data_IF_681014054569
#
_entry.id   IF_681014054569
#
_cell.length_a   1.000
_cell.length_b   1.000
_cell.length_c   1.000
_cell.angle_alpha   90.00
_cell.angle_beta   90.00
_cell.angle_gamma   90.00
#
_symmetry.space_group_name_H-M   'P 1'
#
loop_
_entity.id
_entity.type
_entity.pdbx_description
1 polymer ?
#
# COMPACT_ATOMS: atom_id res chain seq x y z
N UNK A 1 11.57 -36.60 -60.84
CA UNK A 1 11.52 -37.01 -62.55
C UNK A 1 10.54 -36.89 -62.99
N UNK A 2 10.28 -35.61 -63.84
CA UNK A 2 9.73 -35.94 -65.01
C UNK A 2 10.46 -34.25 -65.79
N UNK A 3 10.79 -34.53 -66.84
CA UNK A 3 11.82 -33.60 -67.70
C UNK A 3 10.40 -33.09 -68.98
N UNK A 4 10.76 -31.75 -69.42
CA UNK A 4 10.70 -31.16 -70.82
C UNK A 4 9.47 -31.24 -71.36
N UNK A 5 9.19 -30.79 -72.95
CA UNK A 5 10.50 -29.24 -73.26
C UNK A 5 9.66 -28.17 -73.92
N UNK A 6 10.24 -26.73 -73.82
CA UNK A 6 10.96 -26.15 -75.15
C UNK A 6 10.34 -26.36 -76.33
N UNK A 7 9.98 -25.29 -77.00
CA UNK A 7 10.18 -25.57 -77.99
C UNK A 7 10.03 -23.54 -78.32
N UNK A 8 11.59 -23.14 -79.30
CA UNK A 8 11.56 -21.85 -79.85
C UNK A 8 11.29 -22.04 -81.42
N UNK A 9 11.27 -20.44 -82.31
CA UNK A 9 10.99 -19.99 -83.63
C UNK A 9 10.28 -18.77 -83.60
N UNK A 10 10.47 -17.43 -83.85
CA UNK A 10 11.24 -16.54 -84.56
C UNK A 10 10.55 -15.84 -85.45
N UNK A 11 11.17 -14.46 -84.91
CA UNK A 11 11.59 -13.68 -86.30
C UNK A 11 10.87 -12.32 -86.57
N UNK A 12 11.03 -11.58 -86.41
CA UNK A 12 10.91 -9.90 -87.12
C UNK A 12 9.63 -9.27 -87.61
N UNK A 13 9.52 -8.90 -87.43
CA UNK A 13 9.50 -7.23 -88.24
C UNK A 13 8.70 -6.04 -87.50
N UNK A 14 9.53 -4.82 -87.92
CA UNK A 14 9.84 -3.26 -87.82
C UNK A 14 8.27 -2.58 -87.95
N UNK A 15 8.00 -1.68 -87.17
CA UNK A 15 7.50 -0.45 -87.42
C UNK A 15 6.94 0.40 -86.30
N UNK A 16 7.92 1.88 -86.46
CA UNK A 16 7.86 2.81 -85.40
C UNK A 16 6.47 3.26 -85.73
N UNK A 17 5.88 4.03 -84.37
CA UNK A 17 4.76 4.93 -84.56
C UNK A 17 4.30 5.08 -83.88
N UNK A 18 5.26 6.76 -83.13
CA UNK A 18 4.81 7.67 -82.52
C UNK A 18 3.56 7.79 -81.66
N UNK A 19 2.98 7.93 -79.93
CA UNK A 19 2.05 8.74 -80.12
C UNK A 19 2.35 8.53 -77.97
N UNK A 20 2.28 9.98 -77.59
CA UNK A 20 1.83 10.11 -76.70
C UNK A 20 1.81 9.70 -75.10
N UNK A 21 2.82 10.04 -74.54
CA UNK A 21 3.01 10.37 -72.51
C UNK A 21 1.54 10.76 -72.33
N UNK A 22 1.30 9.48 -71.66
CA UNK A 22 0.08 9.40 -70.54
C UNK A 22 0.91 9.64 -69.31
N UNK A 23 1.13 10.21 -67.85
CA UNK A 23 1.54 9.96 -66.73
C UNK A 23 0.80 9.11 -65.85
N UNK A 24 1.40 7.92 -65.95
CA UNK A 24 0.71 7.35 -64.67
C UNK A 24 1.91 7.30 -63.79
N UNK A 25 1.69 8.70 -62.65
CA UNK A 25 2.45 8.53 -61.83
C UNK A 25 2.39 7.71 -60.66
N UNK A 26 3.35 6.81 -60.62
CA UNK A 26 3.57 5.93 -59.57
C UNK A 26 4.03 6.66 -58.06
N UNK A 27 2.51 6.16 -57.54
CA UNK A 27 2.56 7.10 -55.74
C UNK A 27 3.71 6.17 -55.12
N UNK A 28 5.13 6.59 -55.42
CA UNK A 28 5.89 6.54 -54.30
C UNK A 28 5.58 6.88 -53.01
N UNK A 29 5.55 5.63 -51.97
CA UNK A 29 5.63 6.05 -50.50
C UNK A 29 6.47 6.54 -50.29
N UNK A 30 5.88 8.06 -50.14
CA UNK A 30 7.14 9.12 -49.41
C UNK A 30 7.05 8.43 -47.93
N UNK A 31 8.44 7.57 -48.04
CA UNK A 31 8.57 7.21 -46.40
C UNK A 31 9.16 8.55 -46.17
N UNK A 32 8.39 9.00 -44.86
CA UNK A 32 8.45 9.71 -44.09
C UNK A 32 9.78 10.16 -43.40
N UNK A 33 10.45 11.34 -43.67
CA UNK A 33 11.73 11.78 -42.92
C UNK A 33 12.29 10.93 -41.85
N UNK A 34 13.27 10.10 -41.51
CA UNK A 34 13.32 9.78 -40.19
C UNK A 34 13.54 10.80 -38.90
N UNK A 35 12.16 10.79 -37.94
CA UNK A 35 12.04 11.77 -36.63
C UNK A 35 13.52 11.52 -36.40
N UNK A 36 14.30 12.29 -35.81
CA UNK A 36 15.57 12.34 -35.12
C UNK A 36 15.28 13.02 -33.67
N UNK A 37 14.61 11.92 -32.99
CA UNK A 37 14.16 11.83 -31.35
C UNK A 37 15.94 12.48 -30.74
N UNK A 38 17.07 11.57 -31.28
CA UNK A 38 17.99 11.81 -30.21
C UNK A 38 18.54 13.60 -30.38
N UNK A 39 17.96 13.75 -31.44
CA UNK A 39 19.13 15.30 -31.64
C UNK A 39 17.78 16.60 -30.96
N UNK A 40 16.53 16.49 -30.88
CA UNK A 40 16.06 17.30 -30.10
C UNK A 40 15.94 17.18 -29.33
N UNK A 41 15.61 15.99 -28.58
CA UNK A 41 15.65 15.74 -26.87
C UNK A 41 17.08 15.72 -26.19
N UNK A 42 18.52 15.69 -27.11
CA UNK A 42 19.38 16.41 -26.26
C UNK A 42 19.40 17.87 -26.29
N UNK A 43 18.65 18.55 -26.67
CA UNK A 43 18.41 20.21 -26.57
C UNK A 43 17.38 20.35 -25.12
N UNK A 44 16.33 19.31 -25.21
CA UNK A 44 14.98 19.68 -24.62
C UNK A 44 15.07 18.83 -23.12
N UNK A 45 15.54 17.72 -23.26
CA UNK A 45 15.22 16.63 -22.14
C UNK A 45 16.72 16.01 -22.23
N UNK A 46 18.06 16.50 -21.77
CA UNK A 46 19.45 16.18 -22.24
C UNK A 46 19.33 14.41 -21.02
N UNK A 47 19.10 14.97 -20.05
CA UNK A 47 19.20 13.25 -18.89
C UNK A 47 18.26 12.16 -19.42
N UNK A 48 17.33 12.58 -20.07
CA UNK A 48 16.61 11.38 -20.90
C UNK A 48 17.34 10.85 -21.59
N UNK A 49 17.98 11.17 -22.54
CA UNK A 49 18.72 10.88 -23.74
C UNK A 49 20.60 10.44 -23.22
N UNK A 50 20.67 11.12 -22.37
CA UNK A 50 22.36 10.45 -21.20
C UNK A 50 21.46 8.92 -20.66
N UNK A 51 20.39 9.58 -19.70
CA UNK A 51 20.08 7.57 -19.29
C UNK A 51 19.90 6.51 -20.63
N UNK A 52 19.05 6.89 -21.70
CA UNK A 52 18.84 6.03 -22.12
C UNK A 52 20.12 5.64 -23.08
N UNK A 53 21.17 6.16 -23.38
CA UNK A 53 22.53 5.61 -23.89
C UNK A 53 23.86 5.20 -22.99
N UNK A 54 23.31 5.42 -21.39
CA UNK A 54 23.82 4.60 -20.65
C UNK A 54 23.36 3.68 -20.69
N UNK A 55 22.36 2.91 -20.83
CA UNK A 55 21.43 1.75 -20.41
C UNK A 55 21.86 0.76 -21.63
N UNK A 56 21.58 -0.47 -21.26
CA UNK A 56 21.49 -1.53 -22.25
C UNK A 56 20.62 -1.37 -23.41
N UNK A 57 19.40 -0.87 -23.82
CA UNK A 57 18.53 -0.84 -24.70
C UNK A 57 19.10 0.29 -25.65
N UNK A 58 19.97 1.19 -25.32
CA UNK A 58 20.28 2.15 -25.97
C UNK A 58 21.70 2.21 -26.47
N UNK A 59 22.89 1.17 -25.78
CA UNK A 59 24.11 0.88 -26.19
C UNK A 59 23.65 -0.51 -27.17
N UNK A 60 22.75 -1.07 -27.13
CA UNK A 60 22.27 -2.36 -27.94
C UNK A 60 21.66 -1.54 -29.31
N UNK A 61 20.97 -0.63 -29.40
CA UNK A 61 20.45 0.48 -30.81
C UNK A 61 19.25 0.46 -30.68
N UNK A 62 18.65 0.06 -29.82
CA UNK A 62 17.08 0.64 -29.61
C UNK A 62 16.72 1.86 -29.50
N UNK A 63 15.92 2.35 -30.50
CA UNK A 63 15.56 3.80 -30.40
C UNK A 63 14.26 4.14 -29.63
N UNK A 64 14.14 5.60 -29.54
CA UNK A 64 13.30 6.14 -28.91
C UNK A 64 11.78 5.50 -29.15
N UNK A 65 11.85 5.59 -30.59
CA UNK A 65 10.62 4.83 -31.52
C UNK A 65 10.22 3.61 -31.54
N UNK A 66 11.04 3.01 -31.13
CA UNK A 66 11.10 1.45 -30.89
C UNK A 66 9.48 1.08 -29.72
N UNK A 67 10.10 2.26 -28.47
CA UNK A 67 8.99 2.42 -27.41
C UNK A 67 7.65 3.08 -27.49
N UNK A 68 8.29 4.21 -27.86
CA UNK A 68 7.40 5.75 -28.10
C UNK A 68 6.68 5.74 -29.28
N UNK A 69 7.06 4.94 -30.53
CA UNK A 69 6.15 5.11 -32.25
C UNK A 69 6.76 6.76 -32.50
N UNK A 70 6.15 6.72 -33.76
CA UNK A 70 6.85 7.85 -34.43
C UNK A 70 6.06 8.92 -35.23
N UNK A 71 4.52 8.87 -34.00
CA UNK A 71 3.79 9.81 -34.67
C UNK A 71 4.07 11.56 -34.28
N UNK A 72 4.49 11.41 -32.88
CA UNK A 72 5.54 12.75 -32.32
C UNK A 72 6.18 13.44 -33.08
N UNK A 73 6.19 14.51 -33.60
CA UNK A 73 7.44 14.81 -34.65
C UNK A 73 7.57 17.09 -34.44
N UNK A 74 6.63 16.83 -33.52
CA UNK A 74 7.12 18.56 -33.26
C UNK A 74 6.74 18.58 -31.47
N UNK A 75 6.95 19.74 -30.97
CA UNK A 75 6.70 19.63 -29.69
C UNK A 75 5.25 19.96 -29.50
N UNK A 76 4.55 20.26 -29.71
CA UNK A 76 3.51 20.59 -29.65
C UNK A 76 2.69 19.37 -29.69
N UNK A 77 3.21 18.44 -30.32
CA UNK A 77 2.63 17.09 -30.54
C UNK A 77 2.50 16.03 -29.49
N UNK A 78 3.29 16.25 -28.88
CA UNK A 78 3.89 15.37 -27.64
C UNK A 78 2.63 14.42 -27.36
N UNK A 79 1.51 14.63 -27.28
CA UNK A 79 -0.01 13.61 -27.15
C UNK A 79 0.12 12.81 -27.90
N UNK A 80 0.88 12.81 -29.33
CA UNK A 80 0.96 11.75 -30.08
C UNK A 80 1.92 10.28 -30.17
N UNK A 81 3.06 10.86 -28.96
CA UNK A 81 3.84 10.13 -28.26
C UNK A 81 3.19 8.64 -27.48
N UNK A 82 3.24 7.27 -27.76
CA UNK A 82 2.91 6.37 -27.25
C UNK A 82 3.49 6.02 -25.78
N UNK A 83 3.07 5.80 -25.02
CA UNK A 83 3.33 5.22 -23.79
C UNK A 83 3.68 4.03 -23.40
N UNK A 84 4.98 3.47 -22.92
CA UNK A 84 4.94 2.07 -22.99
C UNK A 84 4.62 1.39 -21.79
N UNK A 85 3.71 0.43 -22.20
CA UNK A 85 3.22 -1.05 -21.75
C UNK A 85 3.78 -2.07 -21.38
N UNK A 86 3.46 -3.54 -20.61
CA UNK A 86 3.90 -4.71 -20.44
C UNK A 86 3.70 -4.80 -22.28
N UNK A 87 2.79 -4.93 -23.04
CA UNK A 87 2.47 -4.95 -24.73
C UNK A 87 3.92 -4.29 -25.05
N UNK A 88 4.46 -3.24 -24.62
CA UNK A 88 5.82 -2.86 -25.60
C UNK A 88 6.77 -3.56 -25.21
N UNK A 89 7.26 -4.10 -24.25
CA UNK A 89 8.02 -5.00 -23.44
C UNK A 89 7.92 -6.38 -24.06
N UNK A 90 7.12 -6.77 -24.07
CA UNK A 90 6.49 -8.60 -24.46
C UNK A 90 7.09 -9.12 -25.63
N UNK A 91 7.34 -8.48 -26.78
CA UNK A 91 7.98 -9.38 -27.57
C UNK A 91 9.56 -8.99 -27.55
N UNK A 92 10.07 -8.36 -26.35
CA UNK A 92 11.70 -8.59 -26.00
C UNK A 92 12.25 -9.64 -24.72
N UNK A 93 11.25 -9.08 -23.84
CA UNK A 93 11.15 -9.92 -22.64
C UNK A 93 10.05 -10.61 -22.23
N UNK A 94 9.45 -11.62 -22.85
CA UNK A 94 8.14 -12.42 -22.88
C UNK A 94 8.03 -13.16 -21.70
N UNK A 95 9.30 -13.88 -20.78
CA UNK A 95 9.16 -14.79 -19.78
C UNK A 95 8.54 -13.39 -18.54
N UNK A 96 9.52 -12.26 -18.72
CA UNK A 96 9.17 -11.28 -17.42
C UNK A 96 7.87 -10.69 -17.34
N UNK A 97 7.10 -10.32 -18.62
CA UNK A 97 5.53 -9.89 -19.00
C UNK A 97 4.84 -11.49 -18.15
N UNK A 98 4.84 -12.06 -18.92
CA UNK A 98 4.06 -13.29 -18.34
C UNK A 98 4.24 -13.66 -17.09
N UNK A 99 5.54 -13.56 -16.25
CA UNK A 99 5.61 -13.88 -14.78
C UNK A 99 4.77 -12.51 -14.26
N UNK A 100 5.28 -11.41 -14.63
CA UNK A 100 4.86 -10.30 -13.76
C UNK A 100 3.07 -10.28 -14.16
N UNK A 101 2.59 -10.72 -15.22
CA UNK A 101 1.16 -10.55 -14.88
C UNK A 101 0.61 -11.54 -14.52
N UNK A 102 1.25 -12.99 -13.66
CA UNK A 102 0.79 -13.58 -13.35
C UNK A 102 0.85 -13.31 -11.91
N UNK A 103 1.50 -12.23 -11.98
CA UNK A 103 1.82 -12.04 -10.33
C UNK A 103 1.41 -10.84 -9.70
N UNK A 104 1.40 -10.12 -8.23
CA UNK A 104 0.78 -9.73 -7.08
C UNK A 104 0.81 -8.38 -7.93
N UNK A 105 2.00 -7.65 -8.62
CA UNK A 105 2.40 -6.24 -8.99
C UNK A 105 1.25 -6.04 -10.02
N UNK A 106 1.09 -7.46 -10.94
CA UNK A 106 -0.17 -6.84 -12.34
C UNK A 106 -1.89 -6.59 -11.76
N UNK A 107 -2.09 -7.09 -10.20
CA UNK A 107 -3.00 -6.95 -9.86
C UNK A 107 -3.13 -5.75 -9.00
N UNK A 108 -2.45 -4.96 -8.59
CA UNK A 108 -1.77 -3.75 -7.73
C UNK A 108 -2.99 -3.02 -7.87
N UNK A 109 -3.52 -2.52 -8.91
CA UNK A 109 -4.66 -1.80 -9.24
C UNK A 109 -5.91 -2.60 -8.62
N UNK A 110 -6.28 -3.47 -9.10
CA UNK A 110 -7.53 -4.44 -8.90
C UNK A 110 -7.69 -4.47 -7.66
N UNK A 111 -6.75 -4.66 -7.11
CA UNK A 111 -6.51 -4.62 -4.86
C UNK A 111 -7.11 -3.26 -4.61
N UNK A 112 -6.00 -2.41 -5.04
CA UNK A 112 -6.48 -0.74 -4.65
C UNK A 112 -7.99 -0.37 -4.89
N UNK A 113 -8.94 -1.23 -6.20
CA UNK A 113 -10.03 -0.24 -6.61
C UNK A 113 -11.27 -1.29 -5.50
N UNK A 114 -10.64 -2.43 -4.85
CA UNK A 114 -11.46 -3.31 -5.13
C UNK A 114 -11.58 -3.11 -2.88
N UNK A 115 -10.87 -1.46 -2.55
CA UNK A 115 -11.10 -1.08 -1.23
C UNK A 115 -12.60 0.06 -1.42
N UNK A 116 -13.73 -0.28 -0.52
CA UNK A 116 -14.86 0.89 -0.80
C UNK A 116 -14.36 2.29 -0.83
N UNK A 117 -13.53 2.12 0.34
CA UNK A 117 -13.52 4.26 0.76
C UNK A 117 -12.38 4.42 -0.38
N UNK A 118 -11.82 4.05 -1.62
CA UNK A 118 -11.05 4.27 -2.21
C UNK A 118 -11.46 5.74 -3.11
N UNK A 119 -13.00 5.52 -3.77
CA UNK A 119 -13.38 6.63 -4.21
C UNK A 119 -14.33 8.13 -3.63
N UNK A 120 -13.50 7.51 -1.85
CA UNK A 120 -14.42 8.67 -0.72
C UNK A 120 -13.42 9.69 -0.81
N UNK A 121 -12.25 9.33 -1.40
CA UNK A 121 -10.32 10.14 -1.62
C UNK A 121 -10.92 11.30 -1.66
N UNK A 122 -10.48 12.39 -1.39
CA UNK A 122 -10.69 13.62 -2.01
C UNK A 122 -10.15 14.04 -3.29
N UNK A 123 -10.08 14.53 -4.07
CA UNK A 123 -9.45 14.82 -5.60
C UNK A 123 -7.95 15.10 -5.43
N UNK A 124 -7.83 16.29 -4.44
CA UNK A 124 -6.60 16.96 -4.11
C UNK A 124 -5.58 15.89 -3.70
N UNK A 125 -5.92 14.68 -2.68
CA UNK A 125 -5.20 13.74 -2.60
C UNK A 125 -4.87 12.62 -3.21
N UNK A 126 -5.89 12.29 -3.70
CA UNK A 126 -5.41 11.22 -5.13
C UNK A 126 -4.78 12.12 -6.71
N UNK A 127 -4.91 12.96 -6.78
CA UNK A 127 -4.55 14.02 -7.77
C UNK A 127 -5.14 14.17 -8.79
N UNK A 128 -5.70 15.33 -9.29
CA UNK A 128 -6.63 15.78 -10.62
C UNK A 128 -5.65 14.39 -11.62
N UNK A 129 -4.45 14.38 -11.97
CA UNK A 129 -4.49 12.95 -13.10
C UNK A 129 -4.34 11.59 -12.16
N UNK A 130 -4.84 11.67 -10.84
CA UNK A 130 -4.10 10.59 -10.05
C UNK A 130 -2.95 10.00 -9.95
N UNK A 131 -2.61 8.90 -9.50
CA UNK A 131 -0.86 8.86 -9.23
C UNK A 131 -0.52 9.53 -8.03
N UNK A 132 -1.15 10.14 -7.06
CA UNK A 132 -0.93 10.43 -5.94
C UNK A 132 -1.42 9.74 -4.58
N UNK A 133 -0.94 9.76 -3.38
CA UNK A 133 -1.55 8.29 -2.30
C UNK A 133 -1.24 7.28 -2.92
N UNK A 134 -2.17 6.40 -3.13
CA UNK A 134 -2.97 4.66 -3.05
C UNK A 134 -2.32 4.32 -4.56
N UNK A 135 -2.86 5.55 -5.33
CA UNK A 135 -2.76 5.25 -6.90
C UNK A 135 -1.52 5.82 -7.58
N UNK A 136 -0.47 6.34 -6.91
CA UNK A 136 1.01 6.91 -6.83
C UNK A 136 1.68 5.41 -6.70
N UNK A 137 1.62 4.77 -6.05
CA UNK A 137 2.11 3.33 -5.77
C UNK A 137 1.90 1.93 -6.37
N UNK A 138 -0.08 1.99 -6.29
CA UNK A 138 -0.65 0.64 -7.02
C UNK A 138 -0.79 0.82 -8.58
N UNK A 139 -0.25 2.18 -9.27
CA UNK A 139 -0.13 2.09 -10.49
C UNK A 139 0.92 1.13 -11.19
N UNK A 140 1.55 0.40 -10.93
CA UNK A 140 2.33 -0.75 -11.19
C UNK A 140 1.08 -1.86 -11.79
N UNK A 141 -0.01 -1.76 -11.11
CA UNK A 141 -1.32 -2.66 -11.83
C UNK A 141 -1.56 -2.57 -13.00
N UNK A 142 -1.87 -3.52 -13.64
CA UNK A 142 -2.50 -3.07 -15.07
C UNK A 142 -3.88 -2.46 -15.27
N UNK A 143 -4.45 -1.96 -16.00
CA UNK A 143 -5.93 -1.18 -16.19
C UNK A 143 -6.12 -1.32 -17.56
N UNK A 144 -7.40 -1.51 -17.57
CA UNK A 144 -8.00 -1.60 -18.73
C UNK A 144 -8.20 -0.17 -19.81
N UNK A 145 -8.17 -0.17 -21.27
CA UNK A 145 -8.28 0.51 -21.90
C UNK A 145 -9.28 1.24 -21.49
N UNK A 146 -10.53 1.22 -21.08
CA UNK A 146 -11.15 1.89 -20.60
C UNK A 146 -10.87 2.90 -19.45
N UNK A 147 -10.60 2.32 -18.47
CA UNK A 147 -10.29 2.96 -17.39
C UNK A 147 -9.26 3.82 -17.51
N UNK A 148 -8.10 3.42 -18.44
CA UNK A 148 -7.37 4.69 -18.88
C UNK A 148 -8.08 5.92 -19.79
N UNK A 149 -8.98 5.57 -20.25
CA UNK A 149 -9.62 6.48 -21.20
C UNK A 149 -10.51 7.67 -20.39
N UNK A 150 -11.24 7.23 -18.99
CA UNK A 150 -12.12 7.35 -18.02
C UNK A 150 -11.34 8.02 -17.21
N UNK A 151 -10.00 7.63 -16.69
CA UNK A 151 -9.03 8.45 -15.89
C UNK A 151 -8.26 9.56 -16.48
N UNK A 152 -8.45 9.97 -17.79
CA UNK A 152 -7.98 10.90 -18.24
C UNK A 152 -5.86 10.59 -18.01
N UNK A 153 -5.90 9.32 -18.01
CA UNK A 153 -4.42 8.72 -18.14
C UNK A 153 -3.52 8.28 -19.05
N UNK A 154 -2.23 8.79 -19.33
CA UNK A 154 -1.64 8.64 -20.49
C UNK A 154 -0.82 7.64 -20.36
N UNK A 155 -0.50 7.09 -18.91
CA UNK A 155 0.80 6.49 -18.17
C UNK A 155 0.07 6.00 -17.68
N UNK A 156 0.93 4.35 -16.97
CA UNK A 156 0.82 4.15 -15.52
C UNK A 156 -0.38 2.78 -15.41
N UNK A 157 0.21 2.01 -16.56
CA UNK A 157 -0.81 0.61 -16.80
C UNK A 157 0.58 -0.08 -16.74
N UNK A 158 0.49 -1.66 -15.52
CA UNK A 158 1.45 -1.93 -15.53
C UNK A 158 2.92 -1.75 -15.65
N UNK A 159 3.55 -0.81 -14.95
CA UNK A 159 4.94 -0.17 -15.12
C UNK A 159 6.03 -0.53 -14.95
N UNK A 160 6.47 -1.12 -15.85
CA UNK A 160 7.75 -1.88 -15.68
C UNK A 160 8.77 -1.30 -15.79
N UNK A 161 8.72 0.21 -15.17
CA UNK A 161 9.75 0.98 -14.99
C UNK A 161 9.88 1.31 -13.29
N UNK A 162 9.00 0.51 -13.05
CA UNK A 162 9.01 0.28 -11.17
C UNK A 162 10.25 0.28 -10.27
N UNK A 163 10.78 -1.12 -10.58
CA UNK A 163 11.98 -1.39 -10.18
C UNK A 163 13.54 -1.04 -10.85
N UNK A 164 13.16 -1.02 -11.86
CA UNK A 164 14.67 -0.57 -13.03
C UNK A 164 14.17 1.02 -13.91
N UNK A 165 14.24 1.82 -13.02
CA UNK A 165 13.70 3.37 -13.33
C UNK A 165 13.81 3.76 -15.06
N UNK A 166 13.07 3.99 -15.85
CA UNK A 166 13.31 5.02 -17.11
C UNK A 166 14.14 5.89 -16.48
N UNK A 167 14.83 6.32 -17.81
CA UNK A 167 15.59 5.62 -18.90
C UNK A 167 16.35 4.84 -19.11
N UNK A 168 17.43 4.54 -17.89
CA UNK A 168 18.46 3.49 -18.20
C UNK A 168 17.88 2.06 -17.86
N UNK A 169 17.11 1.67 -17.43
CA UNK A 169 16.11 0.61 -16.94
C UNK A 169 17.63 -0.58 -16.22
N UNK A 170 18.42 -0.25 -15.59
CA UNK A 170 19.86 -0.93 -14.70
C UNK A 170 18.82 -1.66 -14.46
N UNK A 171 19.47 -3.14 -14.50
CA UNK A 171 19.27 -4.68 -13.80
C UNK A 171 20.01 -3.97 -12.74
N UNK A 172 21.32 -3.32 -12.18
CA UNK A 172 21.70 -3.60 -11.00
C UNK A 172 20.72 -2.04 -10.13
N UNK A 173 20.20 -1.24 -10.75
CA UNK A 173 19.45 -0.73 -9.76
C UNK A 173 18.03 -1.84 -9.29
N UNK A 174 17.56 -2.42 -10.13
CA UNK A 174 16.53 -2.88 -9.75
C UNK A 174 16.84 -4.42 -9.01
N UNK A 175 18.75 -4.88 -8.86
CA UNK A 175 18.80 -5.49 -7.70
C UNK A 175 18.79 -4.94 -6.34
N UNK A 176 19.14 -3.84 -6.32
CA UNK A 176 19.29 -2.75 -4.73
C UNK A 176 18.05 -3.26 -4.00
N UNK A 177 18.14 -3.58 -2.74
CA UNK A 177 16.80 -3.94 -2.16
C UNK A 177 16.03 -2.71 -1.67
N UNK A 178 16.95 -0.71 -2.26
CA UNK A 178 16.34 0.41 -2.10
C UNK A 178 15.72 0.52 -3.42
N UNK A 179 15.38 -0.30 -4.27
CA UNK A 179 14.51 -0.29 -5.44
C UNK A 179 12.75 -0.49 -4.79
N UNK A 180 12.91 -1.08 -3.87
CA UNK A 180 11.44 -1.65 -2.87
C UNK A 180 11.32 -0.46 -2.48
N UNK A 181 11.95 0.36 -1.46
CA UNK A 181 11.95 1.00 -0.22
C UNK A 181 10.60 2.46 -1.01
N UNK A 182 10.41 2.47 -1.64
CA UNK A 182 9.36 3.54 -2.09
C UNK A 182 7.63 3.38 -1.80
N UNK A 183 7.63 2.16 -2.19
CA UNK A 183 6.28 1.99 -1.81
C UNK A 183 6.53 0.91 -0.51
N UNK A 184 7.28 -0.02 -0.43
CA UNK A 184 7.26 -0.98 0.48
C UNK A 184 7.90 -0.59 2.22
N UNK A 185 7.12 0.47 2.51
CA UNK A 185 7.28 1.48 3.41
C UNK A 185 6.38 1.49 4.57
N UNK A 186 6.34 2.41 5.91
CA UNK A 186 5.46 3.57 6.28
C UNK A 186 4.28 2.53 7.07
N UNK A 187 3.47 2.91 6.97
CA UNK A 187 2.31 2.62 8.33
C UNK A 187 1.74 0.83 8.02
N UNK A 188 1.31 0.61 7.24
CA UNK A 188 0.45 -0.46 7.48
C UNK A 188 1.47 -2.03 6.63
N UNK A 189 2.84 -1.59 5.96
CA UNK A 189 3.53 -2.32 5.40
C UNK A 189 5.16 -1.84 5.44
N UNK A 190 5.60 -0.90 6.55
CA UNK A 190 6.86 -1.47 6.75
C UNK A 190 8.00 -1.66 6.61
N UNK A 191 8.14 -2.61 5.34
CA UNK A 191 8.98 -4.12 5.18
C UNK A 191 10.63 -3.70 4.94
N UNK A 192 10.69 -2.27 4.41
CA UNK A 192 11.77 -1.65 4.60
C UNK A 192 12.67 -1.65 5.42
N UNK A 193 11.98 -0.94 6.66
CA UNK A 193 12.48 -0.17 7.53
C UNK A 193 12.28 -1.94 8.68
N UNK A 194 12.05 -2.97 8.50
CA UNK A 194 11.94 -4.60 9.10
C UNK A 194 13.47 -4.87 8.81
N UNK A 195 13.27 -5.12 7.27
CA UNK A 195 14.37 -5.81 6.28
C UNK A 195 15.64 -5.08 6.54
N UNK A 196 15.74 -3.66 6.67
CA UNK A 196 17.05 -2.43 6.61
C UNK A 196 17.70 -2.80 8.21
N UNK A 197 16.29 -2.70 9.41
CA UNK A 197 17.22 -3.08 10.76
C UNK A 197 17.10 -4.57 11.07
N UNK A 198 16.97 -5.55 10.35
CA UNK A 198 16.94 -6.98 10.47
C UNK A 198 18.43 -7.09 10.34
N UNK A 199 19.30 -8.67 10.69
CA UNK A 199 20.26 -8.78 10.54
C UNK A 199 20.52 -9.10 8.94
N UNK A 200 19.82 -9.14 8.31
CA UNK A 200 19.98 -9.98 6.71
C UNK A 200 20.15 -7.97 6.25
N UNK A 201 19.46 -7.33 6.78
CA UNK A 201 19.55 -5.74 5.98
C UNK A 201 20.45 -5.21 6.42
N UNK A 202 21.43 -5.11 7.92
CA UNK A 202 22.44 -4.85 8.42
C UNK A 202 23.39 -5.14 8.03
N UNK A 203 23.41 -6.43 7.68
CA UNK A 203 25.01 -7.03 7.25
C UNK A 203 25.37 -6.31 5.77
N UNK A 204 23.68 -6.38 4.98
CA UNK A 204 23.77 -6.00 3.55
C UNK A 204 24.23 -4.77 3.61
N UNK A 205 23.99 -3.94 4.25
CA UNK A 205 24.64 -2.14 3.88
C UNK A 205 26.14 -2.30 4.78
N UNK A 206 26.46 -2.80 5.89
CA UNK A 206 27.28 -2.90 6.32
C UNK A 206 28.65 -3.14 4.62
N UNK A 207 27.98 -4.50 4.22
CA UNK A 207 28.82 -5.04 3.33
C UNK A 207 29.01 -3.80 2.31
N UNK A 208 27.89 -3.20 1.99
CA UNK A 208 27.73 -2.46 0.73
C UNK A 208 27.31 -3.20 -0.88
N UNK A 209 26.76 -4.41 -0.23
CA UNK A 209 25.48 -5.36 -1.29
C UNK A 209 26.57 -6.13 -1.60
N UNK A 210 26.97 -7.05 -0.92
CA UNK A 210 27.42 -8.69 -0.67
C UNK A 210 26.33 -9.52 -0.57
N UNK A 211 26.79 -10.92 -1.07
CA UNK A 211 25.84 -11.88 -1.36
C UNK A 211 25.76 -12.91 0.02
N UNK A 212 26.04 -12.33 0.97
CA UNK A 212 26.52 -13.17 2.12
C UNK A 212 24.84 -12.69 3.08
N UNK A 213 24.55 -11.78 2.82
CA UNK A 213 23.18 -11.15 3.42
C UNK A 213 22.00 -11.20 2.24
N UNK A 214 20.67 -11.71 1.70
CA UNK A 214 19.45 -11.89 0.98
C UNK A 214 19.54 -10.33 0.69
N UNK A 215 18.98 -9.61 -0.04
CA UNK A 215 18.70 -8.64 -0.56
C UNK A 215 16.94 -9.22 -0.32
N UNK A 216 15.67 -8.12 -0.80
CA UNK A 216 14.30 -8.05 -0.96
C UNK A 216 14.37 -9.20 -2.17
N UNK A 217 14.95 -8.87 -3.39
CA UNK A 217 14.74 -9.21 -4.50
C UNK A 217 15.75 -10.86 -4.49
N UNK A 218 16.32 -11.33 -3.58
CA UNK A 218 16.69 -12.64 -3.43
C UNK A 218 15.88 -13.56 -2.67
N UNK A 219 14.55 -12.85 -1.92
CA UNK A 219 13.80 -13.61 -1.44
C UNK A 219 12.45 -14.00 -1.99
N UNK A 220 11.95 -12.68 -2.89
CA UNK A 220 10.94 -12.54 -3.37
C UNK A 220 10.86 -12.49 -4.77
N UNK A 221 11.85 -12.21 -4.94
CA UNK A 221 12.01 -12.59 -6.84
C UNK A 221 13.46 -13.65 -7.25
N UNK A 222 13.29 -14.96 -6.37
CA UNK A 222 14.46 -15.90 -6.61
C UNK A 222 14.53 -15.94 -8.01
N UNK A 223 15.83 -16.40 -8.61
CA UNK A 223 16.26 -16.22 -9.75
C UNK A 223 15.69 -15.23 -11.17
N UNK A 224 15.26 -14.03 -10.36
CA UNK A 224 15.00 -12.93 -11.19
C UNK A 224 13.27 -13.31 -12.01
N UNK A 225 12.92 -14.02 -10.97
CA UNK A 225 11.14 -14.23 -11.16
C UNK A 225 10.27 -12.52 -10.72
N UNK A 226 9.49 -12.68 -11.39
CA UNK A 226 8.76 -11.43 -11.83
C UNK A 226 7.09 -11.16 -10.83
N UNK A 227 6.63 -12.33 -10.77
CA UNK A 227 5.45 -12.80 -9.75
C UNK A 227 5.22 -11.96 -8.79
N UNK A 228 6.45 -11.90 -7.73
CA UNK A 228 6.26 -11.23 -6.41
C UNK A 228 5.28 -11.86 -5.53
N UNK A 229 5.12 -13.04 -5.42
CA UNK A 229 3.96 -14.06 -4.50
C UNK A 229 4.57 -14.50 -3.32
N UNK A 230 3.87 -14.48 -2.17
CA UNK A 230 3.87 -14.63 -0.91
C UNK A 230 2.62 -15.74 -0.28
N UNK A 231 3.07 -16.97 0.23
CA UNK A 231 2.14 -18.12 1.00
C UNK A 231 1.38 -16.84 1.91
N UNK A 232 1.65 -16.04 2.78
CA UNK A 232 0.68 -15.23 3.60
C UNK A 232 -0.04 -13.84 2.97
N UNK A 233 0.30 -13.51 2.06
CA UNK A 233 -0.09 -12.57 1.21
C UNK A 233 0.01 -11.40 1.84
N UNK A 234 -0.95 -10.48 1.66
CA UNK A 234 -0.71 -9.30 2.21
C UNK A 234 -1.30 -8.88 3.92
N UNK A 235 -2.41 -9.77 3.96
CA UNK A 235 -3.64 -10.31 5.32
C UNK A 235 -3.26 -10.85 6.33
N UNK A 236 -2.21 -11.68 5.54
CA UNK A 236 -1.73 -13.50 6.19
C UNK A 236 -3.05 -13.67 7.30
N UNK A 237 -3.99 -13.80 5.96
CA UNK A 237 -5.36 -14.48 6.55
C UNK A 237 -5.98 -15.57 5.23
N UNK A 238 -6.01 -16.84 5.93
CA UNK A 238 -6.09 -17.78 4.54
C UNK A 238 -7.81 -18.73 5.06
N UNK A 239 -7.68 -19.11 4.72
CA UNK A 239 -8.76 -20.59 4.71
C UNK A 239 -8.36 -21.85 3.63
N UNK A 240 -8.67 -23.06 3.87
CA UNK A 240 -8.90 -23.60 5.42
C UNK A 240 -7.81 -23.34 6.72
N UNK A 241 -8.25 -24.03 8.16
CA UNK A 241 -7.01 -24.27 8.89
C UNK A 241 -8.01 -25.06 9.85
N UNK A 242 -6.85 -25.85 10.09
CA UNK A 242 -6.88 -27.09 10.33
C UNK A 242 -7.36 -27.22 11.91
N UNK A 243 -6.49 -26.36 12.73
CA UNK A 243 -6.63 -25.38 14.45
C UNK A 243 -7.94 -24.88 14.69
N UNK A 244 -9.15 -25.39 14.97
CA UNK A 244 -10.29 -24.66 15.14
C UNK A 244 -10.07 -24.04 15.51
N UNK A 245 -9.56 -23.68 16.87
CA UNK A 245 -10.19 -22.05 17.50
C UNK A 245 -9.15 -20.79 16.88
N UNK A 246 -8.36 -21.19 16.15
CA UNK A 246 -7.40 -20.66 15.09
C UNK A 246 -8.47 -20.18 13.60
N UNK A 247 -9.15 -21.14 13.31
CA UNK A 247 -10.03 -21.03 11.98
C UNK A 247 -11.07 -20.12 12.98
N UNK A 248 -11.46 -20.09 13.71
CA UNK A 248 -12.67 -18.89 14.55
C UNK A 248 -11.98 -17.92 14.77
N UNK A 249 -11.10 -17.78 15.02
CA UNK A 249 -10.56 -15.89 15.19
C UNK A 249 -10.60 -15.51 13.88
N UNK A 250 -9.83 -16.54 12.67
CA UNK A 250 -10.02 -16.04 11.29
C UNK A 250 -11.47 -15.52 10.70
N UNK A 251 -12.10 -16.34 11.31
CA UNK A 251 -13.55 -15.99 10.33
C UNK A 251 -13.78 -14.73 11.28
N UNK A 252 -13.65 -14.66 12.14
CA UNK A 252 -14.33 -13.38 12.68
C UNK A 252 -13.37 -12.12 12.34
N UNK A 253 -12.28 -11.85 11.72
CA UNK A 253 -11.47 -11.56 11.26
C UNK A 253 -11.88 -10.96 9.38
N UNK A 254 -12.18 -11.67 8.92
CA UNK A 254 -13.06 -12.16 7.51
C UNK A 254 -14.54 -11.64 7.26
N UNK A 255 -15.13 -11.71 8.58
CA UNK A 255 -16.36 -11.27 8.85
C UNK A 255 -16.26 -9.52 8.68
N UNK A 256 -15.62 -8.66 9.67
CA UNK A 256 -14.89 -7.64 9.58
C UNK A 256 -14.32 -6.94 8.41
N UNK A 257 -13.52 -8.03 7.48
CA UNK A 257 -13.25 -7.63 6.64
C UNK A 257 -13.90 -7.42 5.51
N UNK A 258 -15.41 -7.54 5.48
CA UNK A 258 -16.64 -8.38 4.44
C UNK A 258 -16.57 -8.94 3.88
N UNK A 259 -15.86 -10.02 4.05
CA UNK A 259 -15.37 -11.07 3.19
C UNK A 259 -16.43 -12.36 3.35
N UNK A 260 -16.35 -12.48 4.31
CA UNK A 260 -17.85 -13.54 5.05
C UNK A 260 -18.98 -13.20 6.01
N UNK A 261 -20.37 -13.06 5.55
CA UNK A 261 -21.27 -12.81 6.35
C UNK A 261 -21.32 -13.12 8.06
N UNK A 262 -22.02 -12.42 8.96
CA UNK A 262 -22.65 -13.16 9.54
C UNK A 262 -22.90 -14.76 10.13
N UNK A 263 -22.83 -15.18 9.08
CA UNK A 263 -23.15 -16.67 8.80
C UNK A 263 -21.94 -17.67 8.44
N UNK A 264 -21.33 -16.79 7.95
CA UNK A 264 -19.93 -17.44 7.69
C UNK A 264 -20.28 -17.83 6.16
N UNK A 265 -20.93 -17.39 5.36
CA UNK A 265 -20.83 -17.58 3.43
C UNK A 265 -20.50 -16.53 3.39
N UNK A 266 -19.31 -16.92 1.90
CA UNK A 266 -18.80 -15.75 1.36
C UNK A 266 -19.80 -14.97 0.70
N UNK A 267 -19.27 -13.15 0.44
CA UNK A 267 -19.82 -12.16 -0.09
C UNK A 267 -19.74 -11.75 -1.55
N UNK A 268 -19.78 -10.68 -2.03
CA UNK A 268 -19.41 -10.44 -3.04
C UNK A 268 -18.14 -9.84 -2.89
N UNK A 269 -17.62 -9.56 -1.79
CA UNK A 269 -15.84 -8.90 -1.74
C UNK A 269 -15.01 -10.31 -1.87
N UNK A 270 -15.67 -11.37 -1.45
CA UNK A 270 -15.07 -12.57 -1.74
C UNK A 270 -14.64 -12.98 -2.93
N UNK A 271 -15.31 -12.76 -4.17
CA UNK A 271 -14.77 -12.62 -5.56
C UNK A 271 -13.94 -11.80 -5.91
N UNK A 272 -13.90 -10.47 -5.47
CA UNK A 272 -12.97 -9.43 -5.46
C UNK A 272 -11.17 -9.71 -4.94
N UNK A 273 -11.25 -10.71 -3.12
CA UNK A 273 -10.30 -11.53 -3.39
C UNK A 273 -9.85 -12.66 -4.05
N UNK A 274 -10.74 -13.40 -4.46
CA UNK A 274 -10.11 -14.34 -5.52
C UNK A 274 -9.46 -13.62 -6.88
N UNK A 275 -10.30 -12.59 -7.47
CA UNK A 275 -9.96 -12.13 -8.45
C UNK A 275 -8.34 -11.54 -8.52
N UNK A 276 -8.63 -10.83 -7.14
CA UNK A 276 -6.98 -10.04 -7.09
C UNK A 276 -5.98 -10.98 -6.25
N UNK A 277 -6.44 -12.04 -6.23
CA UNK A 277 -5.37 -13.10 -5.22
C UNK A 277 -4.48 -12.66 -4.06
N UNK A 278 -5.59 -11.88 -3.38
CA UNK A 278 -5.42 -11.23 -1.95
C UNK A 278 -4.55 -12.66 -1.00
N UNK A 279 -5.18 -13.94 -1.22
CA UNK A 279 -4.66 -14.86 -0.08
C UNK A 279 -4.55 -16.12 -1.33
N UNK A 280 -3.78 -16.84 -0.19
CA UNK A 280 -4.14 -18.25 -1.07
C UNK A 280 -5.07 -19.06 -0.71
N UNK A 281 -5.54 -19.25 -1.61
CA UNK A 281 -7.33 -20.57 -1.35
C UNK A 281 -7.30 -22.01 -0.76
N UNK A 282 -6.18 -22.43 -1.08
CA UNK A 282 -6.13 -23.87 -1.32
C UNK A 282 -4.86 -23.83 -0.76
N UNK A 283 -4.53 -25.35 0.48
CA UNK A 283 -3.45 -25.68 1.49
C UNK A 283 -2.63 -26.01 -0.11
N UNK A 284 -2.82 -26.53 -1.00
CA UNK A 284 -2.11 -26.58 -2.01
C UNK A 284 -0.76 -25.57 -2.39
N UNK A 285 -1.79 -24.64 -2.64
CA UNK A 285 -1.95 -23.12 -3.51
C UNK A 285 -0.25 -22.50 -2.15
N UNK A 286 -0.68 -22.30 -0.44
CA UNK A 286 0.02 -21.94 0.40
C UNK A 286 1.22 -23.19 0.59
N UNK A 287 1.30 -24.41 0.58
CA UNK A 287 2.12 -25.54 0.51
C UNK A 287 3.28 -24.86 -0.13
N UNK A 288 2.96 -24.95 -1.56
CA UNK A 288 3.67 -24.62 -2.81
C UNK A 288 4.82 -23.30 -2.49
N UNK A 289 3.71 -22.37 -2.00
CA UNK A 289 4.70 -20.84 -1.82
C UNK A 289 5.52 -21.12 -0.62
N UNK A 290 5.07 -21.88 0.40
CA UNK A 290 5.85 -21.93 1.79
C UNK A 290 7.35 -22.41 1.41
N UNK A 291 7.11 -24.08 0.81
CA UNK A 291 8.15 -24.60 0.28
C UNK A 291 9.03 -23.63 -0.66
N UNK A 292 8.79 -22.77 -1.78
CA UNK A 292 9.46 -22.09 -2.42
C UNK A 292 10.37 -20.91 -1.48
N UNK A 293 9.77 -20.73 -0.09
CA UNK A 293 10.62 -19.70 0.78
C UNK A 293 11.51 -20.38 1.34
N UNK A 294 11.00 -21.55 1.74
CA UNK A 294 12.09 -22.46 2.27
C UNK A 294 12.99 -22.67 1.66
N UNK A 295 13.24 -22.88 0.38
CA UNK A 295 14.19 -23.37 -0.52
C UNK A 295 15.03 -22.33 -0.64
N UNK A 296 14.80 -21.05 -0.32
CA UNK A 296 15.60 -19.87 -0.66
C UNK A 296 16.39 -20.03 1.05
N UNK A 297 15.75 -20.10 2.13
CA UNK A 297 16.15 -19.87 2.90
C UNK A 297 17.43 -21.21 3.43
N UNK A 298 16.85 -21.85 2.67
CA UNK A 298 18.08 -23.39 2.98
C UNK A 298 19.30 -22.94 1.58
N UNK A 299 19.84 -21.46 1.18
CA UNK A 299 21.01 -21.40 0.25
C UNK A 299 21.77 -21.07 1.49
N UNK A 300 21.31 -20.71 2.47
CA UNK A 300 22.59 -20.28 3.49
C UNK A 300 22.23 -20.98 5.28
N UNK A 301 20.97 -21.65 5.20
CA UNK A 301 20.83 -22.01 6.27
C UNK A 301 20.03 -23.53 6.58
N UNK A 302 20.20 -24.30 7.86
CA UNK A 302 20.33 -25.37 7.55
C UNK A 302 18.78 -25.73 7.70
N UNK A 303 18.09 -26.82 6.85
CA UNK A 303 16.34 -26.63 6.32
C UNK A 303 15.72 -26.70 7.79
N UNK A 304 16.06 -27.46 8.94
CA UNK A 304 15.35 -27.55 10.25
C UNK A 304 15.04 -25.96 10.88
N UNK A 305 16.28 -25.18 10.82
CA UNK A 305 16.24 -23.89 11.42
C UNK A 305 15.57 -23.16 10.07
N UNK A 306 15.21 -23.24 9.04
CA UNK A 306 14.30 -22.48 8.02
C UNK A 306 13.12 -22.89 8.63
N UNK A 307 12.87 -23.57 8.92
CA UNK A 307 11.38 -24.58 9.03
C UNK A 307 10.73 -23.71 10.33
N UNK A 308 11.53 -23.43 11.08
CA UNK A 308 11.35 -23.39 12.58
C UNK A 308 11.28 -21.82 12.40
N UNK A 309 12.24 -20.92 11.92
CA UNK A 309 11.88 -19.65 12.36
C UNK A 309 10.61 -19.21 11.40
N UNK A 310 10.42 -19.92 10.16
CA UNK A 310 8.79 -20.07 9.40
C UNK A 310 7.48 -20.08 10.13
N UNK A 311 7.59 -21.42 10.97
CA UNK A 311 6.98 -21.83 11.96
C UNK A 311 6.77 -21.05 13.22
N UNK A 312 7.76 -20.26 13.33
CA UNK A 312 7.74 -19.04 14.67
C UNK A 312 6.64 -17.93 14.32
N UNK A 313 7.15 -17.86 12.95
CA UNK A 313 6.16 -16.67 12.01
C UNK A 313 4.56 -16.98 12.14
N UNK A 314 4.36 -18.21 11.86
CA UNK A 314 2.90 -18.86 12.01
C UNK A 314 2.36 -18.34 13.27
N UNK A 315 3.39 -18.51 13.79
CA UNK A 315 2.88 -19.30 15.54
C UNK A 315 2.70 -17.40 15.94
N UNK A 316 3.06 -16.63 15.62
CA UNK A 316 2.83 -14.76 15.87
C UNK A 316 1.81 -14.84 15.13
N UNK A 317 0.93 -14.71 13.64
CA UNK A 317 0.14 -14.69 13.03
C UNK A 317 -0.81 -15.23 14.17
N UNK A 318 -0.78 -16.78 14.59
CA UNK A 318 -1.95 -17.23 15.41
C UNK A 318 -2.27 -16.40 16.60
N UNK A 319 -1.44 -15.61 17.60
CA UNK A 319 -1.67 -14.67 18.23
C UNK A 319 -2.22 -13.65 18.45
N UNK A 320 -2.04 -13.22 16.93
CA UNK A 320 -1.94 -11.83 16.34
C UNK A 320 -3.39 -12.25 16.17
N UNK A 321 -4.02 -12.66 15.32
CA UNK A 321 -5.43 -13.62 15.20
C UNK A 321 -6.28 -13.46 15.59
N UNK A 322 -6.00 -13.90 17.26
CA UNK A 322 -6.35 -14.21 18.25
C UNK A 322 -6.80 -12.90 18.91
N UNK A 323 -5.94 -12.08 19.09
CA UNK A 323 -6.07 -10.89 19.75
C UNK A 323 -6.79 -9.55 18.67
N UNK A 324 -6.26 -10.04 17.95
CA UNK A 324 -7.77 -9.49 17.08
C UNK A 324 -8.74 -9.85 16.87
N UNK A 325 -9.07 -10.41 17.04
CA UNK A 325 -10.49 -11.17 16.91
C UNK A 325 -11.15 -11.32 18.28
N UNK A 326 -10.53 -10.78 19.27
CA UNK A 326 -11.11 -10.22 20.26
C UNK A 326 -11.71 -8.79 20.75
N UNK A 327 -10.62 -7.94 19.63
CA UNK A 327 -10.68 -6.93 19.74
C UNK A 327 -12.14 -6.29 18.87
N UNK A 328 -12.23 -7.09 17.36
CA UNK A 328 -13.37 -7.41 17.07
C UNK A 328 -14.64 -7.40 17.69
N UNK A 329 -14.30 -8.74 18.49
CA UNK A 329 -15.75 -8.91 19.04
C UNK A 329 -16.38 -8.03 20.38
N UNK A 330 -15.42 -7.30 20.70
CA UNK A 330 -15.59 -6.09 21.55
C UNK A 330 -15.89 -4.86 21.31
N UNK A 331 -15.41 -4.55 19.91
CA UNK A 331 -16.45 -3.68 18.88
C UNK A 331 -17.84 -3.69 18.53
N UNK A 332 -17.92 -5.09 17.91
CA UNK A 332 -19.19 -5.73 16.94
C UNK A 332 -20.40 -5.72 18.52
N UNK A 333 -20.16 -6.17 19.61
CA UNK A 333 -20.66 -6.06 20.55
C UNK A 333 -21.27 -4.41 21.14
N UNK A 334 -20.73 -3.51 20.75
CA UNK A 334 -21.12 -2.24 20.67
C UNK A 334 -22.54 -2.13 19.59
N UNK A 335 -22.13 -2.25 18.65
CA UNK A 335 -23.52 -2.07 17.60
C UNK A 335 -24.75 -3.69 18.31
N UNK A 336 -24.47 -4.39 18.82
CA UNK A 336 -25.29 -5.71 19.15
C UNK A 336 -25.68 -4.78 20.29
N UNK A 337 -25.35 -4.31 21.57
CA UNK A 337 -26.13 -3.35 22.70
C UNK A 337 -26.64 -2.31 22.21
N UNK A 338 -26.51 -1.82 20.74
CA UNK A 338 -27.56 -0.86 20.01
C UNK A 338 -26.77 0.84 20.94
N UNK A 339 -25.17 0.83 21.30
CA UNK A 339 -24.45 1.59 21.77
C UNK A 339 -23.48 2.78 20.71
N UNK A 340 -23.36 1.62 19.33
CA UNK A 340 -22.76 2.68 17.85
C UNK A 340 -23.92 1.90 17.21
N UNK A 341 -24.20 2.99 16.15
CA UNK A 341 -25.09 2.81 15.36
C UNK A 341 -24.52 2.24 14.16
N UNK A 342 -25.13 1.31 13.05
CA UNK A 342 -24.11 0.78 12.24
C UNK A 342 -24.54 1.77 10.89
N UNK A 343 -23.40 2.14 10.04
CA UNK A 343 -23.38 3.32 9.27
C UNK A 343 -24.54 3.18 8.07
N UNK A 344 -25.39 3.47 7.50
CA UNK A 344 -26.24 3.71 6.39
C UNK A 344 -24.70 2.76 4.99
N UNK A 345 -25.56 2.19 4.32
CA UNK A 345 -25.26 1.64 3.41
C UNK A 345 -23.81 0.59 3.56
N UNK A 346 -23.64 0.26 4.98
CA UNK A 346 -22.75 -0.91 5.25
C UNK A 346 -23.47 -2.32 5.73
N UNK A 347 -22.28 -3.61 4.56
CA UNK A 347 -23.31 -4.60 4.92
C UNK A 347 -23.03 -5.10 6.44
N UNK A 348 -22.19 -4.74 6.98
CA UNK A 348 -21.21 -5.72 8.47
C UNK A 348 -20.83 -4.50 9.06
N UNK A 349 -20.74 -4.44 10.26
CA UNK A 349 -20.23 -3.61 11.37
C UNK A 349 -19.63 -4.48 12.46
N UNK A 350 -18.00 -3.95 12.85
CA UNK A 350 -17.23 -2.83 12.35
C UNK A 350 -16.58 -3.64 10.94
N UNK A 351 -16.83 -2.89 10.70
CA UNK A 351 -16.09 -3.36 8.55
C UNK A 351 -14.76 -2.47 8.87
N UNK A 352 -13.25 -3.37 8.60
CA UNK A 352 -12.21 -2.77 9.28
C UNK A 352 -11.82 -2.03 7.27
N UNK A 353 -12.16 -2.11 6.37
CA UNK A 353 -12.00 -1.09 5.32
C UNK A 353 -12.70 -0.02 4.83
N UNK A 354 -13.86 0.15 6.34
CA UNK A 354 -14.73 1.65 6.04
C UNK A 354 -13.99 2.73 6.44
N UNK A 355 -12.71 2.64 7.22
CA UNK A 355 -11.56 3.73 8.17
C UNK A 355 -11.86 4.92 8.04
N UNK A 356 -11.64 5.20 6.39
CA UNK A 356 -12.05 6.70 6.39
C UNK A 356 -13.55 7.31 6.78
N UNK A 357 -14.25 6.45 7.22
CA UNK A 357 -15.72 6.73 7.60
C UNK A 357 -15.89 6.55 8.99
N UNK A 358 -15.28 5.64 9.36
CA UNK A 358 -15.42 5.29 11.01
C UNK A 358 -15.07 6.32 12.09
N UNK A 359 -16.45 6.61 13.03
CA UNK A 359 -17.37 7.60 13.49
C UNK A 359 -16.39 7.94 15.03
N UNK A 360 -16.62 6.92 15.31
CA UNK A 360 -15.70 6.49 16.84
C UNK A 360 -14.48 6.88 17.21
N UNK A 361 -13.70 6.59 17.86
CA UNK A 361 -12.48 6.36 18.31
C UNK A 361 -12.26 5.15 18.71
N UNK A 362 -12.97 4.29 18.86
CA UNK A 362 -12.94 2.99 19.29
C UNK A 362 -13.13 2.09 17.92
N UNK A 363 -14.15 2.54 16.70
CA UNK A 363 -13.39 1.98 15.36
C UNK A 363 -12.02 2.62 14.61
N UNK A 364 -11.68 4.17 15.24
CA UNK A 364 -10.30 4.09 14.48
C UNK A 364 -9.42 3.39 15.27
N UNK A 365 -9.44 3.02 16.59
CA UNK A 365 -8.44 2.14 17.33
C UNK A 365 -8.30 1.02 16.67
N UNK A 366 -9.38 0.13 16.44
CA UNK A 366 -10.21 -0.99 15.88
C UNK A 366 -8.84 -1.29 14.68
N UNK A 367 -9.32 -0.09 13.53
CA UNK A 367 -8.51 0.54 12.00
C UNK A 367 -6.72 0.40 12.49
N UNK A 368 -6.64 1.51 13.78
CA UNK A 368 -4.96 1.37 13.36
C UNK A 368 -4.68 -0.54 13.98
N UNK A 369 -5.01 -1.03 14.82
CA UNK A 369 -4.66 -2.18 15.09
C UNK A 369 -4.60 -2.90 14.07
N UNK A 370 -5.67 -3.33 13.38
CA UNK A 370 -5.53 -4.05 12.33
C UNK A 370 -4.80 -3.71 10.84
N UNK A 371 -4.80 -2.64 10.45
CA UNK A 371 -3.43 -2.03 9.40
C UNK A 371 -2.11 -1.49 9.78
N UNK A 372 -2.23 -1.53 10.90
CA UNK A 372 -0.47 -0.64 11.37
C UNK A 372 -0.25 -1.86 12.37
N UNK A 373 -0.14 -1.85 13.58
CA UNK A 373 -0.04 -3.27 14.64
C UNK A 373 0.34 -4.45 14.62
N UNK A 374 -1.09 -4.75 13.59
CA UNK A 374 -1.16 -6.49 13.26
C UNK A 374 0.02 -6.72 12.42
N UNK A 375 0.24 -5.67 11.13
CA UNK A 375 0.45 -5.94 9.63
C UNK A 375 2.24 -5.75 10.31
N UNK A 376 2.38 -5.24 11.54
CA UNK A 376 3.83 -5.21 12.03
C UNK A 376 4.29 -6.56 12.95
N UNK A 377 3.18 -6.79 12.61
CA UNK A 377 3.88 -8.26 14.14
C UNK A 377 4.33 -9.13 13.52
N UNK A 378 3.28 -9.79 12.35
CA UNK A 378 3.76 -10.91 11.27
C UNK A 378 5.05 -9.94 10.77
N UNK A 379 4.94 -9.40 10.08
CA UNK A 379 5.46 -9.34 8.80
C UNK A 379 7.01 -8.77 9.17
N UNK A 380 6.87 -8.35 10.81
CA UNK A 380 8.37 -7.66 11.34
C UNK A 380 8.95 -9.65 12.08
N UNK A 381 7.76 -10.07 12.15
CA UNK A 381 8.42 -11.99 12.59
C UNK A 381 9.08 -12.92 11.18
N UNK A 382 8.29 -12.05 9.79
CA UNK A 382 9.00 -12.88 8.60
C UNK A 382 10.13 -11.94 8.26
N UNK A 383 10.22 -10.77 8.44
CA UNK A 383 11.94 -10.19 7.85
C UNK A 383 12.73 -10.29 9.27
N UNK A 384 12.29 -10.91 10.27
CA UNK A 384 13.24 -11.48 11.26
C UNK A 384 13.83 -10.28 12.45
N UNK A 385 12.96 -8.99 12.33
CA UNK A 385 12.86 -7.71 13.53
C UNK A 385 12.17 -8.03 14.60
N UNK A 386 12.58 -8.42 15.38
CA UNK A 386 12.13 -8.83 17.10
C UNK A 386 11.42 -7.20 17.41
N UNK A 387 12.08 -6.13 16.87
CA UNK A 387 11.49 -4.43 17.30
C UNK A 387 10.29 -4.42 16.81
N UNK A 388 10.12 -4.17 15.45
CA UNK A 388 8.57 -4.65 14.98
C UNK A 388 7.76 -5.46 15.14
N UNK A 389 8.42 -6.97 15.12
CA UNK A 389 7.57 -7.72 15.73
C UNK A 389 6.90 -7.69 16.48
N UNK A 390 7.71 -7.29 17.89
CA UNK A 390 7.09 -7.15 19.73
C UNK A 390 6.94 -6.00 19.80
N UNK A 391 7.45 -4.62 19.83
CA UNK A 391 7.11 -3.33 20.52
C UNK A 391 5.97 -2.34 19.35
N UNK A 392 6.33 -2.50 18.00
CA UNK A 392 5.50 -1.70 17.35
C UNK A 392 4.63 -2.58 16.78
N UNK A 393 4.28 -4.08 17.50
CA UNK A 393 4.05 -5.18 16.84
C UNK A 393 2.76 -5.55 17.70
N UNK A 394 3.18 -6.80 18.50
CA UNK A 394 2.38 -7.78 18.88
C UNK A 394 2.27 -6.87 20.52
N UNK A 395 2.68 -6.12 20.85
CA UNK A 395 2.76 -4.80 22.53
C UNK A 395 1.49 -4.01 21.46
N UNK A 396 1.84 -3.64 20.66
CA UNK A 396 0.60 -2.09 20.64
C UNK A 396 -0.55 -3.09 20.36
N UNK A 397 -0.05 -4.38 19.90
CA UNK A 397 -1.45 -4.90 19.57
C UNK A 397 -2.60 -5.07 20.99
N UNK A 398 -1.62 -5.48 22.10
CA UNK A 398 -2.55 -5.87 23.51
C UNK A 398 -2.61 -4.09 23.88
N UNK A 399 -2.10 -3.35 23.92
CA UNK A 399 -2.42 -2.02 24.15
C UNK A 399 -3.82 -1.36 23.42
N UNK A 400 -3.51 -1.19 22.14
CA UNK A 400 -5.01 -0.70 21.77
C UNK A 400 -6.12 -2.19 21.80
N UNK A 401 -6.10 -3.39 22.06
CA UNK A 401 -7.39 -4.21 22.40
C UNK A 401 -7.65 -3.54 23.98
N UNK A 402 -6.77 -2.95 24.98
CA UNK A 402 -7.25 -2.67 26.21
C UNK A 402 -7.70 -1.15 25.88
N UNK A 403 -7.26 -0.07 25.11
CA UNK A 403 -7.93 0.69 24.81
C UNK A 403 -9.59 0.57 23.87
N UNK A 404 -9.29 -0.37 23.10
CA UNK A 404 -10.63 -0.60 22.53
C UNK A 404 -11.63 -1.18 23.84
N UNK A 405 -11.43 -1.59 25.01
CA UNK A 405 -12.17 -2.45 26.08
C UNK A 405 -12.42 -1.54 26.76
N UNK A 406 -11.24 0.01 27.29
CA UNK A 406 -11.70 1.02 28.02
C UNK A 406 -12.74 1.69 27.18
N UNK A 407 -12.65 2.20 26.06
CA UNK A 407 -13.53 2.73 25.29
C UNK A 407 -14.85 2.47 25.04
N UNK A 408 -15.11 0.81 25.15
CA UNK A 408 -16.26 0.35 24.90
C UNK A 408 -16.91 0.23 26.36
N UNK A 409 -16.19 0.49 27.65
CA UNK A 409 -17.16 0.38 28.54
C UNK A 409 -17.46 1.87 28.92
N UNK A 410 -16.47 3.47 28.26
CA UNK A 410 -17.08 4.37 28.46
C UNK A 410 -18.41 4.94 27.42
N UNK A 411 -18.46 4.16 26.49
CA UNK A 411 -19.47 4.43 25.34
C UNK A 411 -20.87 3.65 26.25
N UNK A 412 -20.51 2.53 26.60
CA UNK A 412 -21.95 1.79 27.32
C UNK A 412 -22.25 2.57 28.60
N UNK A 413 -21.40 3.53 29.63
CA UNK A 413 -21.73 4.35 30.68
C UNK A 413 -23.04 5.44 29.94
N UNK A 414 -22.06 5.99 28.53
CA UNK A 414 -22.18 7.34 28.35
C UNK A 414 -23.89 6.45 27.75
N UNK A 415 -23.69 5.70 27.12
CA UNK A 415 -25.61 5.63 26.66
C UNK A 415 -26.42 4.83 27.65
N UNK A 416 -25.74 4.36 29.06
CA UNK A 416 -26.99 4.21 29.86
C UNK A 416 -27.24 5.61 30.67
N UNK A 417 -26.21 6.62 30.58
CA UNK A 417 -26.84 7.74 31.07
C UNK A 417 -27.64 8.65 30.64
N UNK A 418 -27.76 8.39 29.11
CA UNK A 418 -28.59 9.16 28.24
C UNK A 418 -29.53 8.49 28.05
N UNK A 419 -30.17 6.79 28.62
CA UNK A 419 -31.20 5.90 28.54
C UNK A 419 -31.97 6.55 29.94
N UNK A 420 -30.94 6.76 31.08
CA UNK A 420 -31.49 7.01 32.19
C UNK A 420 -32.69 8.01 32.26
N UNK A 421 -33.87 7.33 32.92
CA UNK A 421 -35.21 8.81 33.14
C UNK A 421 -34.16 9.76 33.87
N UNK A 422 -35.23 11.21 33.40
CA UNK A 422 -34.76 12.68 33.65
C UNK A 422 -35.09 12.78 35.37
N UNK A 423 -33.87 13.19 36.02
CA UNK A 423 -33.85 13.34 37.28
C UNK A 423 -35.11 14.08 37.72
N UNK A 424 -35.72 13.82 38.87
CA UNK A 424 -36.91 14.65 39.09
C UNK A 424 -36.45 16.15 39.16
N UNK A 425 -37.49 17.36 38.80
CA UNK A 425 -36.85 18.20 39.54
C UNK A 425 -36.53 18.48 40.59
N UNK A 426 -35.74 19.04 41.54
CA UNK A 426 -35.24 19.65 42.62
C UNK A 426 -36.52 20.08 43.58
N UNK A 427 -36.83 20.01 44.28
CA UNK A 427 -37.79 19.99 45.26
C UNK A 427 -38.23 21.63 45.01
N UNK A 428 -39.36 22.21 45.24
CA UNK A 428 -39.53 23.74 44.95
C UNK A 428 -39.05 23.98 45.95
N UNK A 429 -37.69 25.39 45.88
CA UNK A 429 -37.54 26.08 47.29
C UNK A 429 -38.50 26.75 48.49
N UNK A 430 -38.19 25.58 49.42
CA UNK A 430 -39.01 26.12 50.82
C UNK A 430 -39.27 27.86 50.69
N UNK A 431 -40.56 27.96 51.17
CA UNK A 431 -41.08 29.87 51.38
C UNK A 431 -39.85 30.44 51.94
N UNK A 432 -39.26 31.28 51.64
CA UNK A 432 -38.59 32.42 52.50
C UNK A 432 -38.63 32.17 53.82
N UNK A 433 -38.07 32.03 55.24
CA UNK A 433 -39.10 32.37 56.00
C UNK A 433 -38.91 34.05 56.47
N UNK A 434 -39.98 34.32 56.88
CA UNK A 434 -40.22 36.00 57.04
C UNK A 434 -39.76 37.05 57.70
N UNK A 435 -39.11 37.81 57.13
CA UNK A 435 -37.80 38.57 57.88
C UNK A 435 -37.77 39.03 59.10
N UNK A 436 -36.52 38.83 59.47
CA UNK A 436 -36.32 39.15 61.06
C UNK A 436 -36.88 41.09 61.09
N UNK A 437 -37.17 41.56 62.09
CA UNK A 437 -37.27 42.95 62.64
C UNK A 437 -36.15 43.34 62.51
N UNK A 438 -35.87 44.64 62.19
CA UNK A 438 -34.07 45.07 61.87
C UNK A 438 -33.77 45.44 63.41
N UNK A 439 -32.74 44.81 64.07
CA UNK A 439 -32.10 45.25 65.09
C UNK A 439 -31.15 46.19 64.74
N UNK A 440 -30.46 46.95 65.30
CA UNK A 440 -29.57 48.40 65.50
C UNK A 440 -28.39 47.76 65.31
N UNK A 441 -27.72 48.07 64.64
CA UNK A 441 -25.82 47.53 64.70
C UNK A 441 -25.15 48.47 65.93
N UNK A 442 -24.59 47.47 66.54
CA UNK A 442 -23.42 47.96 67.55
C UNK A 442 -21.84 48.31 66.61
N UNK A 443 -21.04 49.00 67.17
CA UNK A 443 -19.67 49.30 66.17
C UNK A 443 -18.60 47.79 66.10
N UNK A 444 -18.15 48.02 65.15
CA UNK A 444 -16.89 47.33 65.07
C UNK A 444 -15.57 47.55 66.30
N UNK A 445 -14.92 46.61 66.41
CA UNK A 445 -13.76 46.91 66.85
C UNK A 445 -13.00 45.78 65.76
N UNK A 446 -11.43 46.41 65.46
CA UNK A 446 -10.68 46.25 64.64
C UNK A 446 -9.58 45.19 64.82
N UNK A 447 -9.05 43.84 64.72
CA UNK A 447 -8.41 43.23 64.45
C UNK A 447 -8.16 42.27 63.65
N UNK A 448 -7.22 41.96 63.12
CA UNK A 448 -6.96 40.72 62.39
C UNK A 448 -7.11 40.90 60.57
N UNK A 449 -6.03 41.34 59.88
CA UNK A 449 -6.06 41.25 59.12
C UNK A 449 -4.00 41.80 58.75
N UNK A 450 -3.62 40.88 58.91
CA UNK A 450 -2.63 40.46 58.78
C UNK A 450 -1.41 39.36 59.20
N UNK A 451 -2.06 37.83 58.20
CA UNK A 451 -1.79 37.23 58.61
C UNK A 451 -1.64 36.37 56.88
N UNK A 452 -2.49 37.10 55.97
CA UNK A 452 -2.57 35.82 54.39
C UNK A 452 -1.70 37.05 53.30
N UNK A 453 -0.96 38.28 53.53
CA UNK A 453 -0.22 39.23 52.86
C UNK A 453 1.04 37.97 52.71
N UNK A 454 2.00 37.79 53.62
CA UNK A 454 3.00 36.97 53.68
C UNK A 454 3.51 35.69 52.98
N UNK A 455 2.03 35.09 52.67
CA UNK A 455 2.56 33.79 52.55
C UNK A 455 2.31 33.63 50.34
N UNK A 456 2.01 34.61 50.14
CA UNK A 456 1.67 35.44 48.38
C UNK A 456 3.47 35.35 48.32
N UNK A 457 4.25 36.19 48.81
CA UNK A 457 5.28 36.50 48.14
C UNK A 457 6.04 35.46 48.36
N UNK A 458 6.26 34.58 49.29
CA UNK A 458 7.04 33.54 48.45
C UNK A 458 7.26 32.56 47.86
N UNK A 459 5.54 32.16 47.36
CA UNK A 459 5.69 31.24 45.85
C UNK A 459 6.24 32.06 44.58
N UNK A 460 5.88 33.12 44.65
CA UNK A 460 6.71 33.85 43.05
C UNK A 460 7.84 33.66 43.01
N UNK A 461 8.25 34.00 43.83
CA UNK A 461 10.16 33.99 43.73
C UNK A 461 11.18 32.87 43.33
N UNK A 462 9.95 31.85 43.52
CA UNK A 462 10.89 30.35 43.79
C UNK A 462 10.39 29.82 41.87
N UNK A 463 9.87 30.35 41.30
CA UNK A 463 9.18 30.21 40.20
C UNK A 463 9.45 31.15 38.56
N UNK A 464 10.75 31.82 38.94
CA UNK A 464 11.27 33.05 38.40
C UNK A 464 12.79 32.96 38.26
N UNK A 465 13.34 32.26 39.27
CA UNK A 465 14.97 31.74 39.80
C UNK A 465 15.18 30.90 38.41
N UNK A 466 14.47 29.85 37.63
CA UNK A 466 14.95 28.59 37.37
C UNK A 466 15.63 28.36 35.58
N UNK A 467 15.81 29.76 35.06
CA UNK A 467 15.47 29.87 33.57
C UNK A 467 16.77 30.73 32.89
N UNK A 468 17.64 30.54 34.05
CA UNK A 468 19.10 30.99 33.98
C UNK A 468 20.45 30.31 34.00
N UNK A 469 20.63 28.96 33.50
CA UNK A 469 21.55 28.33 33.97
C UNK A 469 21.77 27.45 32.95
N UNK A 470 21.88 27.42 31.68
CA UNK A 470 22.30 26.22 30.71
C UNK A 470 22.88 26.74 29.36
N UNK A 471 23.64 27.53 29.21
CA UNK A 471 24.78 28.01 27.84
C UNK A 471 25.89 27.89 28.25
N UNK A 472 26.90 26.62 28.11
CA UNK A 472 28.06 26.62 27.89
C UNK A 472 28.33 25.64 26.87
N UNK A 473 29.27 26.94 25.97
CA UNK A 473 30.62 26.47 25.27
C UNK A 473 31.17 25.58 25.40
N UNK A 474 31.51 24.65 24.55
CA UNK A 474 32.15 23.76 23.99
C UNK A 474 33.20 24.51 22.41
N UNK A 475 34.57 24.70 22.59
CA UNK A 475 35.61 24.61 22.05
C UNK A 475 35.73 23.03 21.15
#
# INVERSE_FOLDING_TARGET
MRFRPWVFFGALTSAAAWLAVGGGETRAQVAAAPVDCVGCHTAETPGIVEQWAAGAMGKSGMTCSACHGTEHREATDYAKAKMPTPDTCQPCHPRQVEQFRAGKHALAWTAMEAMPMITHQPSPVVGPEGFKGCSGCHKIGEKSVQELRSGGWRYGTGSCDSCHTRHAFSKAEARDPRACQTCHMGFDHPQWEMWSTSKHGTVWQIEQGSDRAPGCQTCHMPDGEHGVMTAWGFLAVRVPEDDAEWMQDRVVILQALGVLDEKGEGTERLEAVKAAKVARLTKEEFDASRAKMQAVCERCHAADFARQQLGAGDAIIREADRTMAEAIRAVKALYADGVLEKPEGWTYAPDLLQFFEARSAVEQELYVMFMEYRMRAFQGAFHMNPDYMNWYGWAAMKEALQRIKDEAATLRRAKAAEDAPAAAPPPAPAPAPAAPEKATAPAADGSDTLGYAALAAAVIALLVGGLALGRRKRS
#
